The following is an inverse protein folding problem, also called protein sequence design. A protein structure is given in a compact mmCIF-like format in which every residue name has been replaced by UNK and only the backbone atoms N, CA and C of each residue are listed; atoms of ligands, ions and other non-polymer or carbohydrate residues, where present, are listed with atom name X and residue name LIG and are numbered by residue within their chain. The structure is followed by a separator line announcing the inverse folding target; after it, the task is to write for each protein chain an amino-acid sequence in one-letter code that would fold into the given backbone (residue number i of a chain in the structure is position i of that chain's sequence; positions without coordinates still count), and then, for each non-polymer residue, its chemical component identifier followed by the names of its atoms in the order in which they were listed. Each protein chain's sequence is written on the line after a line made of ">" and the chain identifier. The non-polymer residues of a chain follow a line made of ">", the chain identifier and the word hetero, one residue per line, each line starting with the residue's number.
data_IF_617866440421
#
_entry.id   IF_617866440421
#
_cell.length_a   1.000
_cell.length_b   1.000
_cell.length_c   1.000
_cell.angle_alpha   90.00
_cell.angle_beta   90.00
_cell.angle_gamma   90.00
#
_symmetry.space_group_name_H-M   'P 1'
#
loop_
_entity.id
_entity.type
_entity.pdbx_description
1 polymer ?
#
# COMPACT_ATOMS: atom_id res chain seq x y z
N UNK A 1 -13.43 -47.95 30.99
CA UNK A 1 -14.02 -47.05 31.61
C UNK A 1 -12.80 -45.77 32.02
N UNK A 2 -12.26 -44.88 30.68
CA UNK A 2 -11.58 -43.97 30.82
C UNK A 2 -11.77 -43.00 30.32
N UNK A 3 -12.55 -41.93 31.50
CA UNK A 3 -13.02 -40.66 31.65
C UNK A 3 -11.99 -39.66 30.85
N UNK A 4 -11.92 -39.12 29.27
CA UNK A 4 -11.80 -37.66 28.91
C UNK A 4 -12.07 -36.73 30.20
N UNK A 5 -11.62 -35.73 30.52
CA UNK A 5 -12.22 -34.54 31.39
C UNK A 5 -12.21 -33.64 29.79
N UNK A 6 -13.68 -32.82 30.11
CA UNK A 6 -13.94 -32.49 29.06
C UNK A 6 -14.06 -30.88 29.48
N UNK A 7 -13.06 -30.02 28.40
CA UNK A 7 -13.65 -28.52 28.13
C UNK A 7 -13.56 -27.38 29.51
N UNK A 8 -12.45 -26.71 28.76
CA UNK A 8 -12.45 -25.56 30.00
C UNK A 8 -10.69 -24.84 29.74
N UNK A 9 -10.25 -24.27 28.45
CA UNK A 9 -9.25 -23.13 27.95
C UNK A 9 -9.41 -22.61 26.52
N UNK A 10 -10.46 -23.12 25.55
CA UNK A 10 -10.41 -22.98 24.00
C UNK A 10 -11.08 -21.10 23.69
N UNK A 11 -11.70 -20.36 24.74
CA UNK A 11 -12.51 -19.20 24.51
C UNK A 11 -11.54 -18.11 25.24
N UNK A 12 -10.76 -18.50 25.34
CA UNK A 12 -9.62 -16.94 25.80
C UNK A 12 -8.55 -16.71 24.85
N UNK A 13 -8.06 -17.87 24.73
CA UNK A 13 -6.70 -18.08 23.39
C UNK A 13 -7.02 -17.69 22.12
N UNK A 14 -8.44 -17.68 21.68
CA UNK A 14 -9.02 -18.13 20.54
C UNK A 14 -9.32 -16.23 20.00
N UNK A 15 -9.95 -15.72 21.25
CA UNK A 15 -10.24 -14.23 21.46
C UNK A 15 -9.17 -13.30 20.95
N UNK A 16 -7.79 -13.57 21.87
CA UNK A 16 -6.29 -13.33 22.22
C UNK A 16 -6.01 -13.12 20.99
N UNK A 17 -5.91 -13.99 20.10
CA UNK A 17 -5.80 -14.75 18.78
C UNK A 17 -6.04 -13.41 17.61
N UNK A 18 -7.88 -13.41 17.90
CA UNK A 18 -8.38 -12.85 17.27
C UNK A 18 -8.50 -11.09 16.75
N UNK A 19 -8.19 -10.73 18.26
CA UNK A 19 -7.25 -9.67 19.18
C UNK A 19 -6.05 -9.08 18.37
N UNK A 20 -4.59 -9.88 18.28
CA UNK A 20 -3.84 -9.93 18.21
C UNK A 20 -3.65 -9.66 16.48
N UNK A 21 -4.16 -10.46 15.82
CA UNK A 21 -4.36 -10.33 14.03
C UNK A 21 -5.63 -9.15 14.05
N UNK A 22 -6.05 -8.68 14.82
CA UNK A 22 -7.18 -7.54 14.16
C UNK A 22 -6.22 -6.26 14.51
N UNK A 23 -5.42 -6.43 15.12
CA UNK A 23 -4.32 -4.73 15.74
C UNK A 23 -3.07 -5.24 14.80
N UNK A 24 -2.75 -6.18 14.20
CA UNK A 24 -1.60 -6.24 13.00
C UNK A 24 -2.25 -5.93 12.10
N UNK A 25 -3.36 -6.39 11.67
CA UNK A 25 -4.22 -5.63 10.31
C UNK A 25 -4.48 -4.03 9.70
N UNK A 26 -4.08 -3.18 10.92
CA UNK A 26 -5.09 -2.29 11.45
C UNK A 26 -3.43 -1.09 10.93
N UNK A 27 -2.16 -2.09 11.38
CA UNK A 27 -1.21 -1.03 10.78
C UNK A 27 -1.05 -1.08 9.45
N UNK A 28 -1.35 -1.98 8.09
CA UNK A 28 -1.19 -2.24 7.07
C UNK A 28 -1.86 -0.94 5.94
N UNK A 29 -2.01 0.44 6.56
CA UNK A 29 -2.49 1.25 5.77
C UNK A 29 -1.55 2.02 5.03
N UNK A 30 -1.23 2.02 3.98
CA UNK A 30 -0.48 2.78 3.35
C UNK A 30 -0.97 4.32 2.57
N UNK A 31 -0.20 5.12 2.68
CA UNK A 31 -0.66 6.78 1.68
C UNK A 31 -0.12 6.76 0.39
N UNK A 32 -1.73 7.39 -0.56
CA UNK A 32 -1.54 7.67 -1.72
C UNK A 32 -1.06 8.92 -1.74
N UNK A 33 -0.98 8.95 -3.12
CA UNK A 33 -0.40 10.57 -3.59
C UNK A 33 -0.85 10.60 -4.92
N UNK A 34 -1.33 11.23 -5.73
CA UNK A 34 -1.83 11.80 -6.96
C UNK A 34 -1.34 13.26 -7.87
N UNK A 35 -0.79 12.66 -8.72
CA UNK A 35 -0.20 13.95 -9.85
C UNK A 35 -1.06 13.47 -11.20
N UNK A 36 -0.83 14.37 -12.04
CA UNK A 36 -1.42 14.07 -13.55
C UNK A 36 -1.48 12.81 -14.12
N UNK A 37 0.13 12.69 -14.17
CA UNK A 37 0.18 11.04 -14.81
C UNK A 37 0.25 10.29 -13.79
N UNK A 38 0.08 9.96 -12.76
CA UNK A 38 0.74 8.92 -11.42
C UNK A 38 0.12 8.95 -10.05
N UNK A 39 -0.34 8.16 -9.66
CA UNK A 39 -0.99 7.21 -8.30
C UNK A 39 0.12 6.74 -7.88
N UNK A 40 0.79 7.24 -6.55
CA UNK A 40 1.14 6.48 -5.97
C UNK A 40 1.09 6.04 -4.41
N UNK A 41 1.31 4.78 -4.30
CA UNK A 41 1.21 4.16 -2.91
C UNK A 41 2.03 4.15 -2.20
N UNK A 42 2.45 4.52 -0.94
CA UNK A 42 3.69 3.88 -0.50
C UNK A 42 3.53 3.97 1.50
N UNK A 43 4.48 3.41 2.17
CA UNK A 43 4.48 3.56 3.61
C UNK A 43 4.23 4.73 4.33
N UNK A 44 4.30 5.79 3.51
CA UNK A 44 4.82 6.91 4.27
C UNK A 44 3.94 8.31 2.81
N UNK A 45 3.14 9.63 3.02
CA UNK A 45 2.78 10.13 2.70
C UNK A 45 3.70 11.13 1.64
N UNK A 46 4.32 11.40 2.39
CA UNK A 46 6.02 12.20 1.79
C UNK A 46 6.85 11.19 0.87
N UNK A 47 6.94 9.99 1.19
CA UNK A 47 7.62 9.29 -0.33
C UNK A 47 6.79 8.73 -0.73
N UNK A 48 5.50 8.49 -0.97
CA UNK A 48 4.27 8.54 -1.70
C UNK A 48 4.31 9.90 -2.47
N UNK A 49 4.63 11.09 -2.22
CA UNK A 49 4.84 11.93 -3.06
C UNK A 49 5.97 12.47 -3.40
N UNK A 50 7.17 11.79 -3.12
CA UNK A 50 8.51 12.07 -3.47
C UNK A 50 8.75 11.38 -5.25
N UNK A 51 7.89 9.87 -4.95
CA UNK A 51 7.96 9.03 -5.60
C UNK A 51 7.52 9.65 -7.03
N UNK A 52 6.19 10.20 -6.49
CA UNK A 52 5.29 10.27 -7.71
C UNK A 52 5.92 11.64 -8.34
N UNK A 53 6.02 12.69 -7.60
CA UNK A 53 7.20 14.01 -8.14
C UNK A 53 8.35 13.30 -9.17
N UNK A 54 9.22 12.34 -9.02
CA UNK A 54 9.86 11.67 -9.67
C UNK A 54 9.93 11.28 -10.83
N UNK A 55 8.73 10.38 -10.80
CA UNK A 55 8.16 9.63 -11.82
C UNK A 55 7.56 10.92 -13.08
N UNK A 56 7.23 12.24 -12.83
CA UNK A 56 6.62 13.23 -13.62
C UNK A 56 7.76 13.44 -14.19
N UNK A 57 8.87 13.77 -13.54
CA UNK A 57 10.19 14.21 -13.68
C UNK A 57 10.67 13.46 -14.91
N UNK A 58 11.22 11.82 -14.67
CA UNK A 58 11.62 11.30 -15.79
C UNK A 58 10.45 10.65 -16.62
N UNK A 59 9.42 10.93 -16.21
CA UNK A 59 8.21 10.88 -17.68
C UNK A 59 8.77 11.82 -18.78
N UNK A 60 9.38 13.25 -18.54
CA UNK A 60 9.36 14.15 -19.15
C UNK A 60 10.51 14.45 -19.72
N UNK A 61 11.57 13.73 -19.15
CA UNK A 61 12.99 13.71 -19.65
C UNK A 61 13.19 12.39 -20.59
N UNK A 62 12.36 11.15 -20.11
CA UNK A 62 12.21 10.35 -21.28
C UNK A 62 12.05 10.50 -22.29
N UNK A 63 10.61 10.83 -22.36
CA UNK A 63 10.15 11.57 -23.56
C UNK A 63 10.55 12.75 -23.97
N UNK A 64 12.02 13.39 -23.73
CA UNK A 64 12.52 14.32 -24.67
C UNK A 64 13.84 13.31 -25.55
N UNK A 65 13.98 12.51 -24.29
CA UNK A 65 15.28 12.24 -24.60
C UNK A 65 15.60 10.83 -25.38
N UNK A 66 14.17 10.43 -26.00
CA UNK A 66 13.79 8.92 -26.77
C UNK A 66 12.79 9.50 -28.14
N UNK A 67 11.90 10.88 -27.88
CA UNK A 67 11.07 11.18 -28.63
C UNK A 67 11.44 12.32 -29.09
N UNK A 68 12.21 13.52 -28.35
CA UNK A 68 12.51 14.44 -29.02
C UNK A 68 11.33 15.43 -28.83
N UNK A 69 10.60 15.14 -28.01
CA UNK A 69 9.46 16.34 -27.54
C UNK A 69 8.62 15.67 -26.08
N UNK A 70 8.18 16.77 -25.43
CA UNK A 70 7.13 16.35 -24.04
C UNK A 70 5.91 15.34 -25.21
N UNK A 71 5.37 14.33 -24.43
CA UNK A 71 4.28 13.87 -24.36
C UNK A 71 3.11 14.24 -23.94
N UNK A 72 1.47 14.66 -23.99
CA UNK A 72 0.95 15.09 -23.40
C UNK A 72 0.83 14.49 -21.93
N UNK A 73 0.17 15.26 -21.05
CA UNK A 73 -0.64 14.41 -19.79
C UNK A 73 -1.65 13.52 -20.55
N UNK A 74 -1.51 11.60 -19.61
CA UNK A 74 -1.97 10.68 -20.55
C UNK A 74 -3.76 10.90 -19.45
N UNK A 75 -4.48 10.27 -20.29
CA UNK A 75 -5.77 10.53 -19.64
C UNK A 75 -5.96 9.91 -19.20
N UNK A 76 -5.59 8.71 -18.28
CA UNK A 76 -5.36 8.12 -17.16
C UNK A 76 -3.87 7.80 -16.50
N UNK A 77 -3.94 8.66 -14.96
CA UNK A 77 -3.11 8.10 -14.17
C UNK A 77 -2.80 7.23 -14.23
N UNK A 78 -1.23 6.77 -14.30
CA UNK A 78 -0.50 5.10 -13.90
C UNK A 78 -0.47 5.29 -12.44
N UNK A 79 -1.09 3.73 -12.01
CA UNK A 79 -1.02 3.60 -10.44
C UNK A 79 0.29 2.64 -9.67
#
# INVERSE_FOLDING_TARGET
>A
MQSYPQGGGMSMEARFFSFVLALVVCTCTGASYRTANFIVTASTATMAKQVAHAAEFYRKKQAIEWLGYEIPKWQTPCP
#
